data_IF_169031487638
#
_entry.id   IF_169031487638
#
_cell.length_a   1.000
_cell.length_b   1.000
_cell.length_c   1.000
_cell.angle_alpha   90.00
_cell.angle_beta   90.00
_cell.angle_gamma   90.00
#
_symmetry.space_group_name_H-M   'P 1'
#
loop_
_entity.id
_entity.type
_entity.pdbx_description
1 polymer ?
#
# COMPACT_ATOMS: atom_id res chain seq x y z
N UNK A 1 -30.02 10.18 -12.62
CA UNK A 1 -28.54 10.06 -12.86
C UNK A 1 -27.35 9.57 -11.86
N UNK A 2 -26.73 8.61 -11.95
CA UNK A 2 -26.05 8.56 -11.00
C UNK A 2 -25.11 8.63 -9.94
N UNK A 3 -25.19 8.29 -8.83
CA UNK A 3 -23.87 8.53 -7.86
C UNK A 3 -22.97 7.31 -8.04
N UNK A 4 -21.96 7.94 -8.85
CA UNK A 4 -20.64 6.97 -9.29
C UNK A 4 -19.72 6.63 -7.66
N UNK A 5 -19.25 5.80 -6.95
CA UNK A 5 -18.77 5.70 -5.36
C UNK A 5 -17.51 5.31 -6.27
N UNK A 6 -16.60 6.04 -7.02
CA UNK A 6 -15.53 5.63 -7.74
C UNK A 6 -14.43 5.45 -6.57
N UNK A 7 -14.29 6.08 -5.35
CA UNK A 7 -13.56 5.73 -4.55
C UNK A 7 -12.93 4.74 -3.69
N UNK A 8 -14.22 4.01 -3.34
CA UNK A 8 -14.24 3.68 -1.91
C UNK A 8 -13.72 1.92 -2.36
N UNK A 9 -13.87 1.45 -3.29
CA UNK A 9 -12.73 0.26 -4.22
C UNK A 9 -11.64 0.26 -4.31
N UNK A 10 -10.91 1.39 -4.66
CA UNK A 10 -10.07 1.85 -5.14
C UNK A 10 -8.33 1.66 -3.55
N UNK A 11 -9.17 2.06 -2.31
CA UNK A 11 -8.39 1.69 -1.12
C UNK A 11 -8.26 0.40 -1.27
N UNK A 12 -9.55 -0.37 -0.91
CA UNK A 12 -8.66 -1.74 -0.99
C UNK A 12 -8.17 -2.52 -1.82
N UNK A 13 -8.50 -2.20 -3.33
CA UNK A 13 -7.65 -2.39 -4.11
C UNK A 13 -6.02 -2.32 -4.18
N UNK A 14 -6.12 -1.51 -3.94
CA UNK A 14 -4.41 -0.35 -3.34
C UNK A 14 -3.82 -0.94 -2.06
N UNK A 15 -4.62 -2.01 -1.05
CA UNK A 15 -4.37 -1.76 0.24
C UNK A 15 -3.87 -3.87 -0.23
N UNK A 16 -4.73 -4.24 -1.00
CA UNK A 16 -4.31 -6.06 -1.09
C UNK A 16 -3.10 -6.12 -2.07
N UNK A 17 -2.38 -5.17 -2.84
CA UNK A 17 -1.89 -4.97 -4.19
C UNK A 17 -0.46 -4.58 -3.01
N UNK A 18 -0.48 -3.57 -2.18
CA UNK A 18 0.57 -3.26 -1.12
C UNK A 18 1.06 -4.17 -0.39
N UNK A 19 0.16 -5.09 -0.10
CA UNK A 19 0.52 -6.34 0.75
C UNK A 19 0.93 -7.85 -0.58
N UNK A 20 0.30 -7.70 -1.26
CA UNK A 20 0.74 -8.95 -2.22
C UNK A 20 2.61 -8.68 -2.45
N UNK A 21 2.44 -6.79 -2.82
CA UNK A 21 4.03 -6.87 -3.30
C UNK A 21 4.96 -7.07 -1.77
N UNK A 22 4.59 -6.19 -0.89
CA UNK A 22 5.56 -7.01 0.63
C UNK A 22 5.87 -8.08 0.74
N UNK A 23 4.68 -8.92 0.66
CA UNK A 23 4.78 -10.37 0.65
C UNK A 23 5.56 -11.57 -0.17
N UNK A 24 5.52 -10.98 -1.44
CA UNK A 24 6.52 -11.43 -2.27
C UNK A 24 8.34 -10.78 -2.25
N UNK A 25 8.08 -9.35 -2.01
CA UNK A 25 9.14 -8.71 -2.57
C UNK A 25 9.55 -8.65 -1.12
N UNK A 26 9.29 -8.04 -0.43
CA UNK A 26 9.89 -7.33 0.76
C UNK A 26 9.25 -5.98 0.91
N UNK A 27 9.39 -5.37 2.09
CA UNK A 27 9.57 -3.91 1.92
C UNK A 27 9.96 -2.99 0.81
N UNK A 28 11.80 -3.02 1.08
CA UNK A 28 12.38 -2.38 0.44
C UNK A 28 11.88 -2.65 -0.83
N UNK A 29 11.55 -3.68 -1.64
CA UNK A 29 11.64 -3.94 -3.09
C UNK A 29 10.28 -3.70 -3.63
N UNK A 30 9.20 -3.81 -3.08
CA UNK A 30 8.29 -3.30 -2.95
C UNK A 30 8.25 -1.71 -2.87
N UNK A 31 8.45 -0.86 -2.11
CA UNK A 31 8.65 0.34 -2.60
C UNK A 31 9.50 1.16 -3.54
N UNK A 32 10.34 0.05 -3.83
CA UNK A 32 11.13 0.45 -5.48
C UNK A 32 10.86 0.31 -5.92
N UNK A 33 9.75 -0.71 -6.40
CA UNK A 33 8.34 -1.07 -7.50
C UNK A 33 8.15 -0.25 -7.34
N UNK A 34 7.15 0.20 -6.60
CA UNK A 34 5.98 1.34 -6.92
C UNK A 34 6.63 2.62 -6.84
N UNK A 35 7.78 3.03 -6.49
CA UNK A 35 8.39 4.41 -7.50
C UNK A 35 8.84 4.35 -8.80
N UNK A 36 9.37 3.15 -9.37
CA UNK A 36 9.76 2.86 -10.76
C UNK A 36 8.54 2.82 -11.48
N UNK A 37 7.20 2.22 -10.88
CA UNK A 37 5.66 2.53 -12.09
C UNK A 37 5.11 3.73 -11.53
N UNK A 38 5.76 4.70 -10.59
CA UNK A 38 4.13 6.24 -10.40
C UNK A 38 3.62 5.19 -9.74
N UNK A 39 3.38 4.50 -8.75
CA UNK A 39 2.27 4.15 -7.92
C UNK A 39 2.03 4.45 -6.62
N UNK A 40 2.30 6.17 -6.30
CA UNK A 40 2.01 6.51 -5.35
C UNK A 40 0.97 6.40 -3.93
N UNK A 41 -0.21 5.83 -4.49
CA UNK A 41 -1.18 5.24 -3.43
C UNK A 41 -0.99 4.13 -2.96
N UNK A 42 0.30 3.07 -3.94
CA UNK A 42 0.58 1.56 -3.12
C UNK A 42 1.81 1.90 -2.80
N UNK A 43 2.89 3.01 -2.51
CA UNK A 43 3.89 3.34 -1.89
C UNK A 43 3.68 4.00 -0.30
N UNK A 44 2.34 5.01 -0.61
CA UNK A 44 1.79 5.15 0.69
C UNK A 44 1.74 4.09 1.54
N UNK A 45 0.75 3.33 0.77
CA UNK A 45 0.21 1.96 2.24
C UNK A 45 1.46 1.32 2.16
N UNK A 46 2.69 1.07 1.50
CA UNK A 46 3.28 -0.27 1.83
C UNK A 46 4.25 0.83 3.12
N UNK A 47 4.54 2.02 3.25
CA UNK A 47 5.44 2.91 3.91
C UNK A 47 4.30 2.90 5.05
N UNK A 48 3.43 2.86 5.12
CA UNK A 48 2.51 3.22 6.91
C UNK A 48 2.22 1.29 7.04
N UNK A 49 2.53 0.53 6.29
CA UNK A 49 2.29 -1.08 7.02
C UNK A 49 3.72 -0.75 7.30
N UNK A 50 4.93 -0.64 6.73
CA UNK A 50 6.35 -0.75 7.12
C UNK A 50 6.32 -0.04 8.77
N UNK A 51 5.54 1.19 8.97
CA UNK A 51 5.97 1.90 9.79
C UNK A 51 4.90 1.33 11.21
N UNK A 52 3.82 0.74 10.64
CA UNK A 52 3.46 -0.48 11.45
C UNK A 52 3.99 -1.17 12.49
N UNK A 53 4.41 -2.27 10.92
CA UNK A 53 5.29 -3.16 11.97
C UNK A 53 6.46 -3.00 12.66
N UNK A 54 7.29 -1.87 12.47
CA UNK A 54 8.51 -1.44 13.22
C UNK A 54 7.84 -0.34 14.33
N UNK A 55 6.47 0.15 14.45
CA UNK A 55 5.83 0.59 15.99
C UNK A 55 6.26 0.16 16.98
N UNK A 56 7.14 0.40 17.56
CA UNK A 56 6.44 -1.03 18.84
C UNK A 56 5.50 -0.80 20.03
N UNK A 57 4.91 -1.76 20.17
CA UNK A 57 3.89 -2.02 20.42
C UNK A 57 4.08 -1.79 21.83
N UNK A 58 3.70 -0.22 22.06
CA UNK A 58 4.04 0.55 23.52
C UNK A 58 3.06 -0.17 24.41
N UNK A 59 3.80 -0.92 25.65
CA UNK A 59 3.02 -1.33 26.44
C UNK A 59 2.02 -0.93 27.59
#
# INVERSE_FOLDING_TARGET
>A
MGVQPKSIQSETAQSLLAQQLIRHLGFDAAEQTCRENGWDGILEEVRRRRALIHAPAHS
#
